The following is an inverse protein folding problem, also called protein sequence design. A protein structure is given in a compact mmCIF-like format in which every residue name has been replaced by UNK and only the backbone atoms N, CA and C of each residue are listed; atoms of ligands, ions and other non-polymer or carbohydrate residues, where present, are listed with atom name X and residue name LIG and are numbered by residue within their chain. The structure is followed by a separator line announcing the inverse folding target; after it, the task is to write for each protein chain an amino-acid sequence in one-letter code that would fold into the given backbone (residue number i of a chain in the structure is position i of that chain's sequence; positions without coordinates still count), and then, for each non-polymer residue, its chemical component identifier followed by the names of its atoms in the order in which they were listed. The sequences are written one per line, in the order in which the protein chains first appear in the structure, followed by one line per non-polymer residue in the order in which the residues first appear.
data_IF_194194988944
#
_entry.id   IF_194194988944
#
_cell.length_a   1.000
_cell.length_b   1.000
_cell.length_c   1.000
_cell.angle_alpha   90.00
_cell.angle_beta   90.00
_cell.angle_gamma   90.00
#
_symmetry.space_group_name_H-M   'P 1'
#
loop_
_entity.id
_entity.type
_entity.pdbx_description
1 polymer ?
#
# COMPACT_ATOMS: atom_id res chain seq x y z
N UNK A 1 -9.34 20.29 23.67
CA UNK A 1 -8.78 19.37 25.29
C UNK A 1 -7.81 19.18 24.57
N UNK A 2 -6.65 19.75 25.36
CA UNK A 2 -5.71 19.62 25.77
C UNK A 2 -4.96 19.82 27.43
N UNK A 3 -4.32 18.36 27.75
CA UNK A 3 -3.43 17.95 28.87
C UNK A 3 -4.66 17.19 29.71
N UNK A 4 -5.92 16.42 29.16
CA UNK A 4 -6.15 15.01 29.79
C UNK A 4 -5.89 13.96 28.92
N UNK A 5 -5.77 13.03 29.47
CA UNK A 5 -5.32 11.78 29.49
C UNK A 5 -6.43 10.86 28.95
N UNK A 6 -6.68 11.06 27.51
CA UNK A 6 -7.57 10.32 26.92
C UNK A 6 -7.05 9.06 26.33
N UNK A 7 -8.69 8.26 26.45
CA UNK A 7 -8.40 6.63 25.75
C UNK A 7 -8.26 6.73 24.07
N UNK A 8 -7.31 5.75 23.56
CA UNK A 8 -7.18 5.82 21.93
C UNK A 8 -8.28 5.06 21.14
N UNK A 9 -9.56 6.10 20.40
CA UNK A 9 -9.98 5.55 19.30
C UNK A 9 -10.42 4.36 19.17
N UNK A 10 -9.24 3.70 18.69
CA UNK A 10 -8.96 2.44 18.36
C UNK A 10 -8.50 1.43 19.18
N UNK A 11 -8.25 1.71 20.33
CA UNK A 11 -7.84 0.64 21.41
C UNK A 11 -9.01 0.04 21.66
N UNK A 12 -10.13 -0.03 22.42
CA UNK A 12 -11.11 -0.93 22.00
C UNK A 12 -11.14 -2.48 21.24
N UNK A 13 -10.74 -2.11 19.67
CA UNK A 13 -11.00 -2.80 18.75
C UNK A 13 -9.44 -3.77 18.67
N UNK A 14 -8.62 -2.88 19.02
CA UNK A 14 -7.29 -3.61 18.91
C UNK A 14 -6.92 -4.82 19.75
N UNK A 15 -7.24 -3.80 21.30
CA UNK A 15 -7.08 -5.07 22.70
C UNK A 15 -8.22 -5.98 22.64
N UNK A 16 -9.33 -6.24 21.35
CA UNK A 16 -10.08 -7.06 21.44
C UNK A 16 -10.10 -8.09 20.23
N UNK A 17 -8.99 -8.15 18.84
CA UNK A 17 -8.38 -8.77 18.03
C UNK A 17 -9.53 -8.25 17.06
N UNK A 18 -10.48 -6.96 16.85
CA UNK A 18 -11.45 -6.88 16.00
C UNK A 18 -11.11 -6.02 15.15
N UNK A 19 -9.64 -4.89 15.29
CA UNK A 19 -9.50 -3.99 14.47
C UNK A 19 -8.69 -4.90 13.37
N UNK A 20 -9.44 -4.85 12.00
CA UNK A 20 -9.23 -5.11 10.94
C UNK A 20 -7.79 -4.63 10.37
N UNK A 21 -6.87 -5.27 9.72
CA UNK A 21 -5.35 -4.81 8.97
C UNK A 21 -5.66 -5.03 7.63
N UNK A 22 -4.44 -4.54 7.05
CA UNK A 22 -4.08 -4.56 5.66
C UNK A 22 -4.38 -5.86 4.98
N UNK A 23 -3.65 -7.20 5.54
CA UNK A 23 -3.93 -8.49 5.72
C UNK A 23 -5.46 -8.97 5.20
N UNK A 24 -6.50 -8.51 6.62
CA UNK A 24 -7.70 -8.92 6.45
C UNK A 24 -8.99 -8.48 5.75
N UNK A 25 -8.14 -7.44 4.81
CA UNK A 25 -9.32 -7.01 3.90
C UNK A 25 -9.13 -8.18 2.34
N UNK A 26 -10.19 -8.74 2.20
CA UNK A 26 -10.15 -9.87 0.96
C UNK A 26 -11.35 -9.37 0.27
N UNK A 27 -12.27 -7.99 0.17
CA UNK A 27 -13.26 -7.60 -0.59
C UNK A 27 -12.79 -7.36 -1.81
N UNK A 28 -11.58 -7.53 -2.76
CA UNK A 28 -11.39 -7.37 -3.72
C UNK A 28 -10.93 -8.42 -4.65
N UNK A 29 -11.16 -9.95 -3.64
CA UNK A 29 -10.80 -11.16 -4.69
C UNK A 29 -9.24 -11.39 -4.01
N UNK A 30 -8.87 -12.53 -5.06
CA UNK A 30 -7.87 -13.13 -4.22
C UNK A 30 -6.29 -12.33 -4.60
N UNK A 31 -6.10 -11.73 -3.90
CA UNK A 31 -4.47 -10.82 -4.16
C UNK A 31 -3.71 -11.30 -4.63
N UNK A 32 -2.70 -10.58 -5.70
CA UNK A 32 -1.54 -11.11 -5.65
C UNK A 32 -0.51 -10.63 -4.59
N UNK A 33 0.40 -11.63 -4.40
CA UNK A 33 2.00 -11.13 -4.01
C UNK A 33 3.00 -10.68 -4.01
N UNK A 34 3.53 -9.50 -3.66
CA UNK A 34 4.37 -9.07 -4.49
C UNK A 34 6.07 -9.01 -3.40
N UNK A 35 6.89 -8.86 -4.18
CA UNK A 35 8.32 -8.95 -3.02
C UNK A 35 9.06 -8.18 -3.67
N UNK A 36 10.23 -7.05 -2.73
CA UNK A 36 11.32 -6.00 -2.86
C UNK A 36 12.19 -6.75 -3.57
N UNK A 37 13.28 -6.35 -4.23
CA UNK A 37 14.25 -6.97 -4.61
C UNK A 37 15.06 -5.59 -3.87
N UNK A 38 15.78 -5.45 -2.59
CA UNK A 38 16.48 -4.69 -2.33
C UNK A 38 17.92 -4.61 -3.35
N UNK A 39 18.67 -3.32 -2.99
CA UNK A 39 19.96 -3.68 -3.67
C UNK A 39 21.03 -3.78 -2.14
N UNK A 40 21.83 -5.15 -3.02
CA UNK A 40 23.26 -5.54 -2.55
C UNK A 40 24.17 -4.72 -1.69
N UNK A 41 24.40 -3.58 -2.38
CA UNK A 41 25.53 -2.83 -1.94
C UNK A 41 24.94 -1.17 -1.44
N UNK A 42 25.73 -0.40 -0.66
CA UNK A 42 25.17 0.59 0.13
C UNK A 42 25.08 2.07 -1.01
N UNK A 43 25.36 2.36 -1.93
CA UNK A 43 26.14 3.15 -2.86
C UNK A 43 26.38 2.23 -4.73
N UNK A 44 25.52 2.67 -5.72
CA UNK A 44 26.32 2.72 -6.68
C UNK A 44 25.75 2.93 -8.07
N UNK A 45 25.48 2.58 -9.18
CA UNK A 45 24.95 3.01 -10.35
C UNK A 45 24.27 1.57 -11.14
N UNK A 46 22.99 1.42 -11.46
CA UNK A 46 21.94 0.39 -12.26
C UNK A 46 22.55 0.35 -13.40
N UNK A 47 23.74 -0.30 -13.67
CA UNK A 47 24.21 -0.10 -15.20
C UNK A 47 22.97 -1.20 -16.54
N UNK A 48 22.24 -1.84 -15.40
CA UNK A 48 21.43 -3.14 -16.29
C UNK A 48 20.78 -3.53 -15.11
N UNK A 49 19.85 -3.98 -15.64
CA UNK A 49 18.64 -4.74 -15.09
C UNK A 49 18.06 -5.88 -15.67
N UNK A 50 18.69 -7.23 -15.86
CA UNK A 50 17.91 -8.16 -16.61
C UNK A 50 16.91 -9.10 -15.54
N UNK A 51 15.60 -8.98 -15.94
CA UNK A 51 14.53 -9.48 -15.64
C UNK A 51 13.43 -10.85 -16.78
N UNK A 52 14.36 -11.50 -17.19
CA UNK A 52 13.75 -12.66 -17.90
C UNK A 52 13.17 -13.60 -17.76
N UNK A 53 14.41 -14.42 -16.67
CA UNK A 53 13.92 -15.03 -16.38
C UNK A 53 12.76 -14.80 -14.88
N UNK A 54 13.06 -13.88 -14.47
CA UNK A 54 11.93 -13.73 -12.89
C UNK A 54 10.33 -13.50 -13.86
N UNK A 55 10.17 -12.98 -15.25
CA UNK A 55 9.12 -12.77 -16.17
C UNK A 55 8.80 -13.70 -16.64
N UNK A 56 9.44 -14.76 -16.97
CA UNK A 56 9.40 -16.33 -17.46
C UNK A 56 8.90 -17.09 -16.54
N UNK A 57 9.11 -16.90 -15.39
CA UNK A 57 8.66 -18.06 -14.20
C UNK A 57 7.42 -18.49 -13.80
N UNK A 58 6.79 -19.59 -13.79
CA UNK A 58 5.40 -19.77 -13.49
C UNK A 58 4.82 -19.25 -11.86
N UNK A 59 3.97 -18.51 -12.57
CA UNK A 59 3.02 -18.06 -11.38
C UNK A 59 3.15 -16.41 -11.29
N UNK A 60 4.08 -15.96 -12.41
CA UNK A 60 4.63 -14.43 -11.97
C UNK A 60 3.76 -13.74 -12.91
N UNK A 61 3.21 -12.44 -12.58
CA UNK A 61 2.18 -11.85 -13.26
C UNK A 61 2.78 -10.48 -13.81
N UNK A 62 3.49 -10.56 -13.18
CA UNK A 62 4.57 -8.48 -13.70
C UNK A 62 5.95 -9.01 -12.72
N UNK A 63 7.10 -8.07 -13.24
CA UNK A 63 8.64 -7.72 -13.01
C UNK A 63 8.29 -6.11 -13.57
N UNK A 64 8.37 -5.05 -11.57
CA UNK A 64 8.07 -3.82 -11.63
C UNK A 64 10.02 -3.52 -11.80
N UNK A 65 10.11 -2.46 -12.51
CA UNK A 65 11.20 -1.81 -12.90
C UNK A 65 10.85 -0.53 -12.69
N UNK A 66 11.99 0.85 -12.82
CA UNK A 66 11.71 2.28 -13.13
C UNK A 66 11.92 2.07 -14.55
N UNK A 67 11.70 0.76 -15.36
CA UNK A 67 11.50 1.01 -16.94
C UNK A 67 9.71 1.07 -17.04
N UNK A 68 9.15 0.82 -15.88
CA UNK A 68 7.85 0.41 -16.60
C UNK A 68 6.40 0.80 -15.25
N UNK A 69 7.33 1.29 -14.00
CA UNK A 69 6.26 2.30 -13.17
C UNK A 69 5.14 3.50 -13.42
N UNK A 70 4.41 3.19 -13.43
CA UNK A 70 3.33 4.52 -13.89
C UNK A 70 3.98 5.65 -13.04
N UNK A 71 4.07 6.80 -14.12
CA UNK A 71 4.07 7.77 -13.79
C UNK A 71 3.61 8.73 -12.46
N UNK A 72 4.16 8.97 -11.65
CA UNK A 72 4.27 9.02 -10.40
C UNK A 72 3.36 11.00 -10.13
N UNK A 73 2.82 11.02 -11.17
CA UNK A 73 2.36 12.84 -11.88
C UNK A 73 0.62 11.93 -11.14
N UNK A 74 0.03 10.72 -11.67
CA UNK A 74 -1.01 10.45 -12.14
C UNK A 74 -1.40 9.80 -10.97
N UNK A 75 -0.83 9.65 -9.88
CA UNK A 75 -1.01 8.70 -8.18
C UNK A 75 -2.01 9.69 -7.55
N UNK A 76 -2.46 10.91 -7.46
CA UNK A 76 -3.50 11.66 -6.85
C UNK A 76 -4.76 11.72 -7.73
N UNK A 77 -5.81 10.74 -7.29
CA UNK A 77 -6.75 10.87 -7.79
C UNK A 77 -7.51 11.69 -6.66
N UNK A 78 -8.30 12.54 -6.90
CA UNK A 78 -8.96 13.31 -6.08
C UNK A 78 -9.78 12.57 -5.08
N UNK A 79 -9.48 12.70 -3.96
CA UNK A 79 -10.23 11.59 -2.65
C UNK A 79 -11.46 12.49 -2.78
N UNK A 80 -12.46 12.00 -3.18
CA UNK A 80 -14.17 12.56 -2.74
C UNK A 80 -14.50 12.07 -1.35
N UNK A 81 -14.16 13.27 -0.88
CA UNK A 81 -14.63 13.29 0.52
C UNK A 81 -16.43 13.31 0.40
N UNK A 82 -17.08 12.48 0.21
CA UNK A 82 -18.64 12.06 0.50
C UNK A 82 -18.31 12.33 2.04
N UNK A 83 -18.50 13.68 2.37
CA UNK A 83 -19.48 14.40 3.33
C UNK A 83 -20.54 14.73 3.31
N UNK A 84 -21.72 14.32 2.93
CA UNK A 84 -22.62 14.56 3.26
C UNK A 84 -23.09 15.31 4.58
N UNK A 85 -22.91 16.32 4.88
CA UNK A 85 -23.25 17.47 6.32
C UNK A 85 -24.55 17.66 5.93
N UNK A 86 -25.47 17.11 6.89
CA UNK A 86 -26.95 17.56 6.36
C UNK A 86 -26.42 19.02 6.93
N UNK A 87 -27.29 20.40 6.15
CA UNK A 87 -27.54 21.37 6.42
C UNK A 87 -28.58 21.62 7.75
N UNK A 88 -27.78 22.01 8.58
CA UNK A 88 -28.68 23.04 9.68
C UNK A 88 -28.53 24.36 9.76
N UNK A 89 -29.21 24.74 9.84
CA UNK A 89 -29.30 26.42 10.10
C UNK A 89 -28.55 26.72 11.57
#
# INVERSE_FOLDING_TARGET
MIGQAMQRVDGPLKVAGRAAYAYEHWEAGQPLYGFIVGATIGKGRIIEIDSGDAEGAPGVRMVMTHRNAPSRASAMSPFRSNTGAPSRC
#
